data_IF_299868823043
#
_entry.id   IF_299868823043
#
_cell.length_a   1.000
_cell.length_b   1.000
_cell.length_c   1.000
_cell.angle_alpha   90.00
_cell.angle_beta   90.00
_cell.angle_gamma   90.00
#
_symmetry.space_group_name_H-M   'P 1'
#
loop_
_entity.id
_entity.type
_entity.pdbx_description
1 polymer ?
#
# COMPACT_ATOMS: atom_id res chain seq x y z
N UNK A 1 21.43 -1.36 -11.87
CA UNK A 1 20.30 -1.09 -11.37
C UNK A 1 19.44 -2.33 -11.68
N UNK A 2 19.82 -3.37 -12.82
CA UNK A 2 18.82 -4.56 -12.57
C UNK A 2 18.81 -5.40 -12.03
N UNK A 3 19.73 -5.49 -10.92
CA UNK A 3 19.89 -6.31 -10.05
C UNK A 3 18.96 -6.39 -8.88
N UNK A 4 18.36 -5.63 -8.88
CA UNK A 4 17.41 -5.14 -7.89
C UNK A 4 16.03 -5.77 -8.26
N UNK A 5 15.84 -5.44 -8.86
CA UNK A 5 14.63 -6.21 -9.67
C UNK A 5 14.74 -7.69 -10.04
N UNK A 6 16.00 -8.18 -10.30
CA UNK A 6 16.39 -9.67 -10.41
C UNK A 6 16.44 -10.33 -9.12
N UNK A 7 17.28 -9.98 -8.16
CA UNK A 7 17.15 -10.16 -7.13
C UNK A 7 15.40 -10.91 -6.46
N UNK A 8 14.78 -9.19 -6.30
CA UNK A 8 13.42 -10.05 -6.09
C UNK A 8 12.64 -10.89 -6.62
N UNK A 9 12.92 -10.83 -7.99
CA UNK A 9 12.11 -12.02 -8.76
C UNK A 9 13.14 -13.67 -8.78
N UNK A 10 14.12 -13.55 -8.03
CA UNK A 10 14.76 -14.84 -7.49
C UNK A 10 14.27 -15.06 -6.42
N UNK A 11 13.83 -14.13 -5.43
CA UNK A 11 13.40 -14.48 -4.09
C UNK A 11 11.91 -14.98 -4.13
N UNK A 12 11.35 -14.69 -4.72
CA UNK A 12 9.70 -14.56 -5.25
C UNK A 12 9.78 -15.76 -6.44
N UNK A 13 10.89 -15.92 -6.83
CA UNK A 13 11.11 -17.51 -7.66
C UNK A 13 10.88 -18.69 -7.31
N UNK A 14 9.97 -19.74 -7.59
CA UNK A 14 9.48 -21.28 -6.99
C UNK A 14 10.79 -21.65 -6.92
N UNK A 15 11.45 -21.84 -5.18
CA UNK A 15 12.22 -22.91 -4.71
C UNK A 15 11.41 -23.79 -4.02
N UNK A 16 10.93 -24.85 -4.77
CA UNK A 16 9.93 -25.69 -4.12
C UNK A 16 9.66 -26.28 -2.57
N UNK A 17 8.24 -26.44 -2.48
CA UNK A 17 7.25 -27.23 -1.57
C UNK A 17 7.48 -25.27 -0.38
N UNK A 18 8.06 -24.56 -0.39
CA UNK A 18 8.46 -23.36 0.28
C UNK A 18 7.79 -22.63 -0.16
N UNK A 19 6.34 -22.56 0.55
CA UNK A 19 5.06 -21.74 0.35
C UNK A 19 5.16 -20.58 1.68
N UNK A 20 6.05 -19.05 0.42
CA UNK A 20 5.19 -17.84 1.42
C UNK A 20 4.00 -17.68 2.37
N UNK A 21 3.71 -18.18 3.28
CA UNK A 21 2.56 -17.89 4.26
C UNK A 21 2.67 -16.03 4.37
N UNK A 22 3.48 -15.90 4.54
CA UNK A 22 3.89 -14.16 4.73
C UNK A 22 4.69 -13.41 3.59
N UNK A 23 4.21 -12.47 3.42
CA UNK A 23 5.01 -11.34 2.43
C UNK A 23 4.83 -9.72 2.97
N UNK A 24 6.16 -9.43 4.05
CA UNK A 24 6.10 -8.17 4.23
C UNK A 24 7.00 -7.32 3.75
N UNK A 25 6.43 -6.08 3.12
CA UNK A 25 7.18 -5.03 2.27
C UNK A 25 7.43 -3.52 2.65
N UNK A 26 8.40 -3.26 2.86
CA UNK A 26 8.44 -1.61 2.83
C UNK A 26 8.96 -1.23 1.46
N UNK A 27 8.55 -0.28 0.68
CA UNK A 27 8.86 0.21 -0.20
C UNK A 27 8.32 1.41 -0.74
N UNK A 28 8.92 2.33 -2.01
CA UNK A 28 8.99 3.13 -2.14
C UNK A 28 8.19 3.61 -3.71
N UNK A 29 6.77 4.63 -3.76
CA UNK A 29 5.64 4.46 -4.21
C UNK A 29 6.54 5.15 -5.52
N UNK A 30 7.21 4.53 -6.46
CA UNK A 30 7.89 5.30 -8.00
C UNK A 30 7.51 4.05 -9.23
N UNK A 31 6.98 5.36 -10.57
CA UNK A 31 7.18 3.94 -11.31
C UNK A 31 8.38 3.95 -12.04
N UNK A 32 9.10 2.95 -12.58
CA UNK A 32 8.31 2.09 -13.02
C UNK A 32 8.44 0.88 -11.96
N UNK A 33 8.53 0.93 -10.87
CA UNK A 33 8.87 -0.05 -9.73
C UNK A 33 7.49 -0.55 -9.39
N UNK A 34 6.44 0.21 -9.17
CA UNK A 34 5.55 -0.41 -8.51
C UNK A 34 4.93 -1.57 -9.43
N UNK A 35 4.89 -0.86 -10.69
CA UNK A 35 4.08 -2.54 -11.91
C UNK A 35 4.47 -3.65 -11.61
N UNK A 36 6.27 -3.23 -11.17
CA UNK A 36 6.75 -4.94 -11.35
C UNK A 36 6.43 -5.23 -9.73
N UNK A 37 6.24 -4.45 -9.07
CA UNK A 37 6.49 -4.97 -7.42
C UNK A 37 4.57 -5.07 -7.42
N UNK A 38 3.76 -4.51 -7.64
CA UNK A 38 2.25 -5.01 -7.86
C UNK A 38 2.12 -6.72 -8.73
N UNK A 39 3.25 -6.94 -10.20
CA UNK A 39 2.98 -7.93 -10.66
C UNK A 39 3.50 -8.89 -10.33
N UNK A 40 4.50 -8.90 -9.30
CA UNK A 40 5.27 -10.01 -8.51
C UNK A 40 4.31 -10.63 -7.68
N UNK A 41 3.56 -9.50 -6.69
CA UNK A 41 2.82 -10.03 -5.52
C UNK A 41 1.96 -10.89 -6.15
N UNK A 42 0.72 -10.56 -6.95
CA UNK A 42 0.10 -10.90 -7.38
C UNK A 42 0.40 -12.38 -7.84
N UNK A 43 1.32 -12.61 -9.00
CA UNK A 43 2.10 -14.11 -8.85
C UNK A 43 2.27 -14.81 -7.85
N UNK A 44 2.64 -14.10 -6.40
CA UNK A 44 2.92 -14.56 -5.15
C UNK A 44 1.55 -15.32 -4.83
N UNK A 45 0.61 -14.34 -4.77
CA UNK A 45 -0.85 -15.24 -4.48
C UNK A 45 -1.84 -15.97 -5.26
N UNK A 46 -1.42 -15.84 -6.39
CA UNK A 46 -1.90 -16.91 -7.46
C UNK A 46 -1.25 -18.64 -7.43
N UNK A 47 -0.12 -18.68 -6.45
CA UNK A 47 0.01 -19.75 -6.54
C UNK A 47 -0.31 -20.39 -5.10
N UNK A 48 -1.52 -19.76 -4.48
CA UNK A 48 -1.82 -20.59 -3.55
C UNK A 48 -1.72 -20.20 -2.44
N UNK A 49 -0.67 -20.21 -1.63
CA UNK A 49 -0.07 -20.46 -0.58
C UNK A 49 0.22 -19.78 0.98
N UNK A 50 0.15 -18.25 -0.36
CA UNK A 50 0.29 -17.02 0.58
C UNK A 50 -0.70 -16.39 1.62
N UNK A 51 -0.78 -16.84 2.51
CA UNK A 51 -1.84 -16.07 3.71
C UNK A 51 -2.55 -14.72 3.95
N UNK A 52 -1.55 -14.15 3.82
CA UNK A 52 -1.77 -12.42 3.79
C UNK A 52 -0.29 -11.63 3.51
N UNK A 53 -0.74 -10.59 3.45
CA UNK A 53 0.16 -9.28 2.98
C UNK A 53 0.45 -8.13 4.01
N UNK A 54 1.56 -7.38 4.12
CA UNK A 54 1.54 -6.62 4.96
C UNK A 54 2.49 -5.16 4.26
N UNK A 55 1.80 -4.11 3.71
CA UNK A 55 2.85 -3.37 3.05
C UNK A 55 2.85 -1.90 4.03
N UNK A 56 4.17 -1.11 4.19
CA UNK A 56 4.43 0.05 4.41
C UNK A 56 4.64 0.32 2.84
N UNK A 57 4.23 1.89 2.46
CA UNK A 57 3.96 2.45 1.23
C UNK A 57 4.87 3.90 1.34
N UNK A 58 5.91 4.10 1.29
CA UNK A 58 6.61 5.11 1.28
C UNK A 58 6.61 6.40 -0.11
N UNK A 59 6.54 7.45 0.71
CA UNK A 59 6.29 8.83 -0.81
C UNK A 59 7.95 9.28 -0.84
N UNK A 60 8.27 9.49 -1.99
CA UNK A 60 9.86 9.39 -1.85
C UNK A 60 10.19 11.00 -1.84
N UNK A 61 9.33 11.40 -1.36
CA UNK A 61 9.28 12.88 -0.68
C UNK A 61 9.50 12.71 0.90
N UNK A 62 10.82 12.91 1.12
CA UNK A 62 11.38 13.55 2.39
C UNK A 62 10.68 14.47 2.80
N UNK A 63 9.60 14.12 3.92
CA UNK A 63 9.00 15.54 3.97
C UNK A 63 8.74 16.85 4.01
N UNK A 64 10.02 17.92 3.86
CA UNK A 64 10.44 19.27 4.00
C UNK A 64 10.12 19.54 2.65
N UNK A 65 9.92 18.68 1.50
CA UNK A 65 9.27 19.35 -0.02
C UNK A 65 8.24 18.61 -0.33
N UNK A 66 7.09 17.88 0.55
CA UNK A 66 5.99 17.61 0.41
C UNK A 66 4.72 18.80 -0.12
N UNK A 67 4.60 19.37 -1.02
CA UNK A 67 3.44 20.65 -1.37
C UNK A 67 2.13 19.80 -1.33
N UNK A 68 1.11 20.42 -1.53
CA UNK A 68 -0.13 20.07 -1.51
C UNK A 68 -0.34 19.03 -2.86
N UNK A 69 0.29 19.76 -4.21
CA UNK A 69 0.35 19.07 -5.33
C UNK A 69 1.05 17.82 -5.71
N UNK A 70 2.08 17.59 -4.80
CA UNK A 70 2.67 16.52 -4.94
C UNK A 70 1.49 15.48 -4.00
N UNK A 71 1.53 15.48 -2.82
CA UNK A 71 0.47 14.82 -1.84
C UNK A 71 -0.71 14.24 -2.95
N UNK A 72 -1.22 15.10 -3.95
CA UNK A 72 -2.35 14.72 -4.84
C UNK A 72 -1.56 13.79 -5.77
N UNK A 73 -0.81 13.84 -6.78
CA UNK A 73 -0.15 13.12 -7.31
C UNK A 73 0.24 11.66 -6.41
N UNK A 74 0.52 11.73 -5.44
CA UNK A 74 1.14 10.61 -4.54
C UNK A 74 -0.33 9.94 -4.64
N UNK A 75 -1.22 10.12 -4.07
CA UNK A 75 -2.95 9.51 -3.88
C UNK A 75 -3.61 9.21 -5.08
N UNK A 76 -3.17 9.90 -6.53
CA UNK A 76 -3.41 9.59 -7.29
C UNK A 76 -2.74 8.17 -7.81
N UNK A 77 -1.10 8.24 -7.81
CA UNK A 77 -0.55 6.86 -7.89
C UNK A 77 -0.94 5.92 -7.29
N UNK A 78 -1.01 5.76 -5.89
CA UNK A 78 -1.50 4.76 -5.19
C UNK A 78 -2.88 3.76 -5.59
N UNK A 79 -3.86 4.71 -6.05
CA UNK A 79 -5.31 5.04 -6.54
C UNK A 79 -5.53 3.99 -7.63
N UNK A 80 -3.95 4.02 -8.34
CA UNK A 80 -3.50 3.62 -9.68
C UNK A 80 -3.51 2.03 -9.46
N UNK A 81 -1.89 1.56 -8.77
CA UNK A 81 -1.47 1.04 -7.90
C UNK A 81 -2.80 -0.22 -7.48
N UNK A 82 -3.55 0.17 -6.48
CA UNK A 82 -4.49 -0.22 -6.21
C UNK A 82 -5.45 -0.48 -6.95
N UNK A 83 -5.72 0.19 -8.12
CA UNK A 83 -6.44 -0.30 -9.20
C UNK A 83 -6.31 -1.63 -10.24
N UNK A 84 -4.69 -1.47 -10.37
CA UNK A 84 -4.15 -2.69 -10.97
C UNK A 84 -3.91 -3.65 -10.11
N UNK A 85 -3.97 -3.73 -8.79
CA UNK A 85 -3.66 -5.50 -8.33
C UNK A 85 -4.87 -5.69 -7.32
N UNK A 86 -5.47 -5.75 -7.36
CA UNK A 86 -7.23 -5.94 -6.42
C UNK A 86 -7.22 -6.84 -5.72
N UNK A 87 -6.38 -8.33 -6.30
CA UNK A 87 -5.84 -9.93 -5.44
C UNK A 87 -5.10 -9.18 -3.92
N UNK A 88 -4.10 -8.69 -4.52
CA UNK A 88 -2.96 -8.19 -3.43
C UNK A 88 -4.06 -7.43 -2.18
N UNK A 89 -4.56 -6.41 -2.72
CA UNK A 89 -5.25 -5.41 -1.51
C UNK A 89 -6.36 -6.41 -0.68
N UNK A 90 -6.94 -7.22 -1.70
CA UNK A 90 -8.01 -8.25 -0.81
C UNK A 90 -7.47 -9.41 0.19
N UNK A 91 -6.08 -9.75 0.08
CA UNK A 91 -5.03 -10.57 0.77
C UNK A 91 -4.41 -9.50 2.20
N UNK A 92 -4.52 -8.04 1.79
CA UNK A 92 -3.37 -7.05 2.84
C UNK A 92 -4.63 -6.94 4.67
N UNK A 93 -3.29 -7.00 5.51
CA UNK A 93 -3.35 -7.27 6.71
C UNK A 93 -2.99 -6.40 7.23
N UNK A 94 -2.10 -5.58 6.67
CA UNK A 94 -1.48 -4.36 7.25
C UNK A 94 -1.01 -3.47 6.12
N UNK A 95 -1.69 -2.20 6.11
CA UNK A 95 -0.99 -0.81 5.42
C UNK A 95 -0.72 0.07 6.21
N UNK A 96 0.63 0.56 5.83
CA UNK A 96 0.61 2.39 6.47
C UNK A 96 1.02 2.93 4.83
N UNK A 97 0.78 4.12 5.52
CA UNK A 97 0.84 4.86 4.06
C UNK A 97 1.27 6.52 4.36
N UNK A 98 1.77 7.36 3.60
CA UNK A 98 1.82 8.70 4.21
C UNK A 98 2.15 9.07 3.29
N UNK A 99 1.70 10.97 3.26
CA UNK A 99 1.75 12.09 2.39
C UNK A 99 0.99 11.86 1.19
N UNK A 100 -0.35 11.42 1.48
CA UNK A 100 -1.24 11.49 0.26
C UNK A 100 -2.60 11.93 -0.10
N UNK A 101 -2.89 12.94 -0.70
CA UNK A 101 -4.58 13.21 -0.66
C UNK A 101 -5.02 12.67 -1.08
N UNK A 102 -6.47 12.36 -0.89
CA UNK A 102 -7.36 11.02 -1.15
C UNK A 102 -8.56 12.43 -1.88
N UNK A 103 -9.29 11.79 -2.96
CA UNK A 103 -10.29 11.90 -2.96
C UNK A 103 -11.65 11.32 -2.04
N UNK A 104 -12.66 12.38 -1.25
CA UNK A 104 -13.72 11.57 -0.24
C UNK A 104 -14.07 10.00 -0.61
N UNK A 105 -14.01 9.86 -1.79
CA UNK A 105 -14.27 8.03 -2.52
C UNK A 105 -12.84 7.12 -2.16
N UNK A 106 -11.74 7.55 -2.50
CA UNK A 106 -10.86 6.42 -2.32
C UNK A 106 -10.61 5.79 -1.11
N UNK A 107 -10.78 6.49 0.26
CA UNK A 107 -10.60 5.92 0.99
C UNK A 107 -11.18 4.71 1.38
N UNK A 108 -12.64 5.29 1.08
CA UNK A 108 -13.74 3.72 1.69
C UNK A 108 -13.56 2.84 0.31
N UNK A 109 -13.49 3.20 -0.60
CA UNK A 109 -13.23 1.84 -1.90
C UNK A 109 -11.89 1.52 -1.62
N UNK A 110 -10.84 1.96 -1.33
CA UNK A 110 -9.42 1.10 -0.68
C UNK A 110 -9.90 -0.16 0.23
N UNK A 111 -10.77 0.49 1.28
CA UNK A 111 -10.80 -0.21 2.47
C UNK A 111 -11.88 -1.10 2.51
N UNK A 112 -12.70 -1.09 1.48
CA UNK A 112 -14.20 -1.84 1.50
C UNK A 112 -13.79 -2.80 0.41
N UNK A 113 -12.56 -3.37 -0.37
CA UNK A 113 -11.81 -4.21 -1.25
C UNK A 113 -11.13 -4.69 -0.36
N UNK A 114 -9.84 -4.26 1.29
CA UNK A 114 -9.64 -5.19 1.74
C UNK A 114 -10.19 -6.15 2.55
N UNK A 115 -10.86 -7.34 2.18
CA UNK A 115 -11.31 -8.21 3.25
C UNK A 115 -10.18 -8.72 4.62
N UNK A 116 -9.30 -8.65 4.49
CA UNK A 116 -8.16 -9.13 5.52
C UNK A 116 -7.75 -7.85 6.38
N UNK A 117 -7.91 -6.80 6.21
CA UNK A 117 -6.92 -5.60 7.13
C UNK A 117 -7.02 -5.60 8.36
N UNK A 118 -6.26 -5.75 9.07
CA UNK A 118 -6.32 -5.33 10.59
C UNK A 118 -5.67 -4.33 11.16
N UNK A 119 -4.66 -3.88 10.60
CA UNK A 119 -4.19 -2.56 10.81
C UNK A 119 -4.08 -1.55 9.92
N UNK A 120 -4.41 -0.35 9.87
CA UNK A 120 -3.90 0.79 9.28
C UNK A 120 -3.39 1.66 9.81
N UNK A 121 -2.21 2.21 9.05
CA UNK A 121 -1.47 3.49 9.79
C UNK A 121 -1.35 4.31 8.77
N UNK A 122 -2.02 5.74 8.57
CA UNK A 122 -1.98 6.55 8.04
C UNK A 122 -1.30 7.92 8.78
N UNK A 123 -0.07 8.11 7.55
CA UNK A 123 0.75 9.26 7.91
C UNK A 123 0.83 10.85 7.24
N UNK A 124 0.19 12.03 8.26
CA UNK A 124 0.16 12.94 7.02
C UNK A 124 -0.69 12.80 5.43
N UNK A 125 -1.78 12.54 5.67
CA UNK A 125 -2.67 12.41 4.71
C UNK A 125 -4.07 12.74 4.91
N UNK A 126 -4.57 13.54 4.02
CA UNK A 126 -5.90 13.83 4.24
C UNK A 126 -6.67 13.64 2.82
N UNK A 127 -7.98 14.57 3.00
CA UNK A 127 -8.95 14.56 1.57
C UNK A 127 -9.05 16.10 1.05
N UNK A 128 -8.35 16.94 1.25
CA UNK A 128 -8.29 18.34 0.31
C UNK A 128 -8.58 19.29 1.47
N UNK A 129 -8.90 20.42 1.65
CA UNK A 129 -9.08 21.50 2.63
C UNK A 129 -10.48 21.30 2.75
N UNK A 130 -11.05 21.81 4.18
CA UNK A 130 -12.28 22.00 4.26
C UNK A 130 -12.59 20.19 4.25
N UNK A 131 -12.41 19.66 3.96
CA UNK A 131 -12.96 17.79 4.26
C UNK A 131 -12.35 17.14 5.05
N UNK A 132 -13.31 15.52 5.37
CA UNK A 132 -12.79 15.18 6.59
C UNK A 132 -12.60 13.42 5.99
N UNK A 133 -11.27 13.50 5.77
CA UNK A 133 -11.14 11.83 5.76
C UNK A 133 -11.52 10.44 6.53
N UNK A 134 -12.60 10.06 5.63
CA UNK A 134 -13.70 9.58 6.08
C UNK A 134 -12.98 8.29 6.10
N UNK A 135 -13.11 7.39 7.19
CA UNK A 135 -12.35 6.18 7.26
C UNK A 135 -13.88 5.04 7.87
N UNK A 136 -14.84 4.68 7.22
CA UNK A 136 -15.62 4.10 7.32
C UNK A 136 -15.58 2.40 6.64
N UNK A 137 -15.91 1.48 7.65
CA UNK A 137 -15.42 0.05 7.52
C UNK A 137 -16.05 -1.12 8.20
N UNK A 138 -17.42 -0.93 7.68
CA UNK A 138 -18.80 -1.64 8.50
C UNK A 138 -19.13 -3.45 8.44
N UNK A 139 -17.58 -3.62 7.88
CA UNK A 139 -17.31 -4.87 7.62
C UNK A 139 -16.15 -5.54 8.01
N UNK A 140 -15.41 -4.39 8.76
CA UNK A 140 -14.00 -4.22 9.15
C UNK A 140 -13.27 -5.57 9.81
N UNK A 141 -12.16 -5.99 9.43
CA UNK A 141 -11.42 -6.85 10.78
C UNK A 141 -10.32 -5.99 11.27
N UNK A 142 -10.76 -4.50 11.21
CA UNK A 142 -9.51 -3.86 11.74
C UNK A 142 -9.41 -3.91 13.26
N UNK A 143 -8.06 -4.23 13.91
CA UNK A 143 -7.85 -4.03 15.26
C UNK A 143 -7.13 -3.12 15.40
N UNK A 144 -6.89 -2.23 14.59
CA UNK A 144 -5.65 -1.37 15.01
C UNK A 144 -5.54 -0.08 13.74
N UNK A 145 -5.95 1.01 14.36
CA UNK A 145 -5.79 2.47 13.45
C UNK A 145 -5.16 3.22 14.51
N UNK A 146 -3.97 3.43 13.31
CA UNK A 146 -2.71 4.56 13.69
C UNK A 146 -3.01 5.91 12.55
N UNK A 147 -3.05 6.72 13.45
CA UNK A 147 -2.64 8.93 13.16
C UNK A 147 -1.31 8.88 13.41
N UNK A 148 -0.31 8.92 11.99
CA UNK A 148 0.75 10.28 13.09
C UNK A 148 0.96 11.36 12.17
N UNK A 149 1.45 11.76 13.07
CA UNK A 149 1.75 13.25 11.85
C UNK A 149 3.03 13.30 11.99
N UNK A 150 3.47 13.61 10.52
CA UNK A 150 4.73 13.84 10.60
C UNK A 150 5.73 14.52 11.15
N UNK A 151 7.30 13.99 12.02
CA UNK A 151 7.68 15.00 12.72
C UNK A 151 8.96 15.85 12.20
N UNK A 152 7.90 17.31 12.24
CA UNK A 152 8.72 18.57 12.08
C UNK A 152 9.79 18.49 12.74
N UNK A 153 10.76 17.71 12.23
CA UNK A 153 12.49 17.93 13.40
C UNK A 153 13.74 18.43 12.46
#
# INVERSE_FOLDING_TARGET
>A
MGLYTETVKRLLAPMGERAIKVLRRRFYMTDPHLKSIGSTVTSVLERGNTKYLEFIIVTELHDVQCNEEDNVRCGQRFVRFFNSHPCAFRCLRSLSIQNMRFSESDVPNLLNACDQLQRLCIESCDSGRQSVLQIDMPRSRLMELVFEFGNNA
#
